data_IF_453785386523
#
_entry.id   IF_453785386523
#
_cell.length_a   1.000
_cell.length_b   1.000
_cell.length_c   1.000
_cell.angle_alpha   90.00
_cell.angle_beta   90.00
_cell.angle_gamma   90.00
#
_symmetry.space_group_name_H-M   'P 1'
#
loop_
_entity.id
_entity.type
_entity.pdbx_description
1 polymer ?
#
# COMPACT_ATOMS: atom_id res chain seq x y z
N UNK A 1 -3.93 32.38 -19.79
CA UNK A 1 -2.53 31.61 -20.31
C UNK A 1 -1.62 30.45 -19.59
N UNK A 2 -2.49 29.56 -19.38
CA UNK A 2 -2.24 28.49 -18.73
C UNK A 2 -2.86 26.60 -18.55
N UNK A 3 -3.45 26.71 -19.94
CA UNK A 3 -3.54 25.48 -20.07
C UNK A 3 -2.32 23.94 -19.40
N UNK A 4 -3.05 23.44 -18.56
CA UNK A 4 -2.78 22.27 -17.99
C UNK A 4 -3.54 21.47 -17.93
N UNK A 5 -4.06 21.04 -18.84
CA UNK A 5 -4.95 19.37 -19.03
C UNK A 5 -5.52 18.69 -17.86
N UNK A 6 -6.40 18.93 -17.61
CA UNK A 6 -7.40 17.77 -17.39
C UNK A 6 -6.73 16.37 -17.69
N UNK A 7 -6.25 15.75 -16.93
CA UNK A 7 -6.06 14.21 -17.01
C UNK A 7 -6.88 13.58 -16.33
N UNK A 8 -7.69 13.53 -16.57
CA UNK A 8 -8.78 11.98 -15.96
C UNK A 8 -8.42 11.15 -16.04
N UNK A 9 -8.18 9.84 -15.15
CA UNK A 9 -7.60 8.50 -15.36
C UNK A 9 -7.79 7.45 -14.30
N UNK A 10 -8.43 7.21 -13.83
CA UNK A 10 -8.93 6.08 -13.01
C UNK A 10 -9.58 6.33 -11.66
N UNK A 11 -10.53 5.87 -11.11
CA UNK A 11 -10.46 6.01 -9.59
C UNK A 11 -9.37 5.36 -8.74
N UNK A 12 -8.35 5.65 -8.86
CA UNK A 12 -6.92 4.88 -8.01
C UNK A 12 -6.77 4.95 -6.69
N UNK A 13 -7.65 3.47 -6.48
CA UNK A 13 -7.46 3.20 -5.12
C UNK A 13 -6.30 3.02 -4.41
N UNK A 14 -5.11 3.54 -5.06
CA UNK A 14 -3.76 3.74 -4.54
C UNK A 14 -2.84 4.44 -3.67
N UNK A 15 -2.13 4.52 -3.13
CA UNK A 15 -1.38 5.91 -2.84
C UNK A 15 -0.69 6.13 -3.67
N UNK A 16 -0.14 7.85 -3.62
CA UNK A 16 0.64 8.50 -4.59
C UNK A 16 1.80 8.42 -4.49
N UNK A 17 3.25 8.32 -4.84
CA UNK A 17 4.60 8.01 -4.63
C UNK A 17 5.06 8.85 -3.59
N UNK A 18 4.64 10.31 -3.63
CA UNK A 18 4.85 11.18 -1.97
C UNK A 18 4.43 10.34 -1.04
N UNK A 19 3.23 9.82 -0.89
CA UNK A 19 3.00 9.45 0.23
C UNK A 19 3.52 7.80 0.50
N UNK A 20 3.97 7.06 -0.66
CA UNK A 20 4.46 6.07 -0.32
C UNK A 20 5.93 6.00 0.39
N UNK A 21 6.54 6.92 0.13
CA UNK A 21 8.22 7.40 0.06
C UNK A 21 7.85 8.76 1.50
N UNK A 22 6.71 9.33 1.66
CA UNK A 22 6.82 9.77 3.34
C UNK A 22 6.16 8.82 4.22
N UNK A 23 6.02 8.06 3.91
CA UNK A 23 5.01 7.02 5.13
C UNK A 23 6.10 6.12 6.19
N UNK A 24 5.53 6.50 7.37
CA UNK A 24 6.66 5.88 8.53
C UNK A 24 6.54 4.60 8.26
N UNK A 25 5.23 3.80 8.11
CA UNK A 25 5.00 2.52 8.19
C UNK A 25 4.98 2.12 6.94
N UNK A 26 6.12 2.73 5.65
CA UNK A 26 6.57 1.88 4.47
C UNK A 26 7.79 1.38 4.76
N UNK A 27 8.26 0.66 4.17
CA UNK A 27 9.83 0.46 3.56
C UNK A 27 10.19 0.57 2.54
N UNK A 28 10.86 1.06 1.45
CA UNK A 28 11.25 1.04 0.17
C UNK A 28 12.38 0.27 0.19
N UNK A 29 12.26 -1.17 -0.44
CA UNK A 29 13.13 -2.12 -1.27
C UNK A 29 12.88 -1.80 -2.50
N UNK A 30 14.55 -2.25 -3.00
CA UNK A 30 14.23 -2.50 -4.74
C UNK A 30 14.15 -4.33 -4.92
N UNK A 31 13.87 -4.95 -5.26
CA UNK A 31 13.40 -6.05 -5.47
C UNK A 31 13.57 -6.34 -6.90
N UNK A 32 14.31 -7.19 -7.72
CA UNK A 32 14.70 -7.30 -9.27
C UNK A 32 14.96 -5.83 -10.06
N UNK A 33 14.88 -4.77 -9.58
CA UNK A 33 15.27 -3.36 -10.67
C UNK A 33 13.83 -3.17 -9.58
N UNK A 34 12.85 -2.98 -9.52
CA UNK A 34 11.54 -2.38 -9.37
C UNK A 34 11.68 -1.93 -7.59
N UNK A 35 11.08 -0.77 -7.14
CA UNK A 35 11.04 0.06 -6.31
C UNK A 35 9.66 -0.70 -5.38
N UNK A 36 9.75 -1.61 -4.71
CA UNK A 36 8.39 -1.99 -3.53
C UNK A 36 8.29 -1.15 -2.18
N UNK A 37 7.14 -0.87 -1.83
CA UNK A 37 7.28 0.08 -0.58
C UNK A 37 6.68 -1.22 0.43
N UNK A 38 7.36 -2.13 1.12
CA UNK A 38 6.57 -3.01 1.73
C UNK A 38 5.96 -2.39 3.51
N UNK A 39 4.93 -3.05 3.57
CA UNK A 39 4.34 -2.53 4.79
C UNK A 39 5.26 -2.93 5.99
N UNK A 40 5.78 -2.10 7.14
CA UNK A 40 6.63 -2.56 8.20
C UNK A 40 5.26 -3.07 9.07
N UNK A 41 5.95 -4.26 10.09
CA UNK A 41 5.15 -5.00 10.80
C UNK A 41 3.95 -5.30 10.68
N UNK A 42 3.52 -5.71 9.46
CA UNK A 42 2.23 -6.50 9.15
C UNK A 42 1.92 -7.55 9.89
N UNK A 43 2.71 -8.56 10.69
CA UNK A 43 2.66 -9.41 11.69
C UNK A 43 1.95 -8.94 12.63
N UNK A 44 2.44 -7.42 13.10
CA UNK A 44 1.50 -6.55 14.60
C UNK A 44 0.32 -6.43 14.03
N UNK A 45 -0.09 -5.88 12.48
CA UNK A 45 -0.76 -5.28 12.51
C UNK A 45 -2.30 -6.52 12.27
N UNK A 46 -1.89 -7.56 11.59
CA UNK A 46 -3.08 -8.39 11.78
C UNK A 46 -3.16 -9.47 12.93
N UNK A 47 -1.85 -9.53 13.90
CA UNK A 47 -2.07 -9.79 15.34
C UNK A 47 -3.42 -8.57 16.00
N UNK A 48 -3.59 -7.54 16.13
CA UNK A 48 -3.99 -6.67 16.50
C UNK A 48 -5.74 -6.91 15.87
N UNK A 49 -5.66 -7.42 14.83
CA UNK A 49 -7.12 -8.24 14.30
C UNK A 49 -7.58 -9.43 14.31
N UNK A 50 -6.54 -9.78 15.37
CA UNK A 50 -6.67 -11.55 15.39
C UNK A 50 -6.99 -12.41 14.81
N UNK A 51 -6.25 -12.18 13.84
CA UNK A 51 -6.12 -13.01 12.49
C UNK A 51 -5.29 -13.96 12.53
N UNK A 52 -5.07 -15.41 12.20
CA UNK A 52 -3.70 -16.43 12.04
C UNK A 52 -2.70 -15.72 11.21
N UNK A 53 -1.49 -16.05 11.12
CA UNK A 53 -0.01 -15.21 10.76
C UNK A 53 0.36 -16.43 10.40
N UNK A 54 -0.36 -16.52 8.65
CA UNK A 54 0.24 -17.64 8.24
C UNK A 54 1.83 -17.27 8.13
N UNK A 55 2.65 -18.21 7.87
CA UNK A 55 4.44 -17.92 7.34
C UNK A 55 3.96 -17.27 5.91
N UNK A 56 5.12 -16.39 5.62
CA UNK A 56 5.36 -15.93 4.30
C UNK A 56 3.94 -14.70 3.86
N UNK A 57 3.58 -14.16 5.36
CA UNK A 57 3.07 -12.12 4.34
C UNK A 57 3.46 -11.17 4.35
N UNK A 58 3.00 -10.99 3.22
CA UNK A 58 3.99 -9.81 2.62
C UNK A 58 3.00 -9.27 1.95
N UNK A 59 3.03 -7.77 2.18
CA UNK A 59 2.42 -6.44 1.73
C UNK A 59 3.25 -5.58 1.31
N UNK A 60 2.82 -4.89 0.61
CA UNK A 60 3.35 -4.08 -0.75
C UNK A 60 2.60 -3.18 -1.56
N UNK A 61 3.22 -1.90 -1.50
CA UNK A 61 2.71 -0.84 -2.51
C UNK A 61 3.94 -1.18 -3.96
N UNK A 62 3.13 -0.83 -4.96
CA UNK A 62 4.24 -0.90 -6.00
C UNK A 62 4.38 0.57 -6.46
N UNK A 63 5.29 0.85 -6.95
CA UNK A 63 5.49 2.74 -7.12
C UNK A 63 4.60 3.21 -7.93
N UNK A 64 4.11 2.58 -8.53
CA UNK A 64 2.28 3.08 -9.29
C UNK A 64 1.05 3.25 -8.37
N UNK A 65 1.68 3.14 -7.06
CA UNK A 65 0.34 2.83 -6.03
C UNK A 65 -0.14 2.03 -5.59
N UNK A 66 -0.42 0.72 -6.11
CA UNK A 66 -1.03 -0.21 -6.74
C UNK A 66 -1.14 -0.79 -5.17
N UNK A 67 -1.73 -1.72 -4.46
CA UNK A 67 -1.54 -2.42 -3.31
C UNK A 67 -1.57 -3.84 -3.52
N UNK A 68 -0.29 -4.44 -3.01
CA UNK A 68 -0.53 -6.31 -2.94
C UNK A 68 -0.10 -6.77 -2.08
N UNK A 69 -0.66 -7.69 -1.44
CA UNK A 69 -0.91 -8.51 -0.51
C UNK A 69 -1.05 -9.99 -0.71
N UNK A 70 0.19 -10.83 -0.40
CA UNK A 70 0.19 -12.29 -0.36
C UNK A 70 -0.67 -13.12 1.24
N UNK A 71 -0.72 -13.71 0.90
CA UNK A 71 -1.66 -14.67 2.36
C UNK A 71 -2.38 -13.76 3.20
N UNK A 72 -2.57 -12.27 2.86
CA UNK A 72 -4.08 -11.59 3.63
C UNK A 72 -4.85 -11.65 2.58
N UNK A 73 -6.00 -11.31 3.65
CA UNK A 73 -7.41 -11.63 2.92
C UNK A 73 -8.17 -10.57 2.33
N UNK A 74 -8.99 -10.02 1.82
CA UNK A 74 -9.44 -9.37 1.40
C UNK A 74 -9.81 -8.06 2.28
N UNK A 75 -10.55 -8.15 3.41
CA UNK A 75 -10.84 -7.19 4.39
C UNK A 75 -9.79 -6.85 5.07
N UNK A 76 -8.76 -7.45 5.02
CA UNK A 76 -7.43 -7.00 6.31
C UNK A 76 -6.47 -6.20 5.03
N UNK A 77 -6.51 -6.50 3.29
CA UNK A 77 -5.94 -5.66 2.44
C UNK A 77 -6.97 -3.93 2.42
N UNK A 78 -7.87 -4.03 2.40
CA UNK A 78 -8.88 -2.69 2.59
C UNK A 78 -8.65 -2.30 4.02
N UNK A 79 -8.09 -2.80 4.84
CA UNK A 79 -7.69 -1.98 6.18
C UNK A 79 -6.49 -1.32 6.12
N UNK A 80 -5.00 -1.71 5.55
CA UNK A 80 -3.58 -1.85 5.18
C UNK A 80 -3.89 -0.47 4.44
N UNK A 81 -4.84 -0.65 3.34
CA UNK A 81 -4.76 0.80 2.61
C UNK A 81 -5.44 1.56 3.22
N UNK A 82 -6.70 1.39 4.13
CA UNK A 82 -7.30 2.56 4.73
C UNK A 82 -6.16 3.09 6.05
N UNK A 83 -5.51 2.71 6.51
CA UNK A 83 -4.79 3.05 7.18
C UNK A 83 -3.21 3.85 6.86
N UNK A 84 -2.66 3.40 5.78
CA UNK A 84 -1.60 4.30 5.34
C UNK A 84 -2.33 5.32 3.97
N UNK A 85 -3.09 5.37 3.92
CA UNK A 85 -3.91 6.43 2.90
C UNK A 85 -4.65 7.39 3.44
N UNK A 86 -5.38 7.31 4.63
CA UNK A 86 -5.93 8.34 5.08
C UNK A 86 -7.45 9.05 4.07
N UNK A 87 -8.05 8.17 3.41
CA UNK A 87 -8.92 8.52 2.65
C UNK A 87 -9.30 9.20 1.80
N UNK A 88 -9.51 8.13 0.70
CA UNK A 88 -10.86 8.88 -0.29
C UNK A 88 -11.26 7.29 -1.31
N UNK A 89 -12.62 6.92 -0.89
CA UNK A 89 -13.80 7.59 -0.88
C UNK A 89 -14.72 7.23 0.57
#
# INVERSE_FOLDING_TARGET
>A
MADDQQSASAPQSGLSPEQLEGSQHLEKRSVGGEARYYVKDLEKHLRAWNHPNPDGLVAYFSPDGRFHAQGVEREHQLALIGMMGGVVA
#
